data_IF_827069671154
#
_entry.id   IF_827069671154
#
_cell.length_a   1.000
_cell.length_b   1.000
_cell.length_c   1.000
_cell.angle_alpha   90.00
_cell.angle_beta   90.00
_cell.angle_gamma   90.00
#
_symmetry.space_group_name_H-M   'P 1'
#
loop_
_entity.id
_entity.type
_entity.pdbx_description
1 polymer ?
#
# COMPACT_ATOMS: atom_id res chain seq x y z
N UNK A 1 -4.52 8.92 -2.81
CA UNK A 1 -4.23 7.51 -1.43
C UNK A 1 -5.09 8.19 -0.42
N UNK A 2 -4.47 9.40 0.32
CA UNK A 2 -5.30 9.82 1.60
C UNK A 2 -6.95 9.93 1.04
N UNK A 3 -7.45 10.61 0.39
CA UNK A 3 -9.06 10.57 -0.34
C UNK A 3 -9.41 9.23 -0.26
N UNK A 4 -8.79 8.53 -1.10
CA UNK A 4 -9.59 6.84 -1.36
C UNK A 4 -9.65 6.10 0.38
N UNK A 5 -8.69 6.46 0.61
CA UNK A 5 -8.79 5.86 1.93
C UNK A 5 -10.07 6.35 3.20
N UNK A 6 -10.06 7.66 2.91
CA UNK A 6 -11.08 7.99 3.57
C UNK A 6 -12.90 7.97 3.14
N UNK A 7 -12.63 7.60 1.51
CA UNK A 7 -14.06 6.97 0.45
C UNK A 7 -13.93 6.06 0.97
N UNK A 8 -13.21 4.92 0.92
CA UNK A 8 -13.15 3.68 1.29
C UNK A 8 -13.62 3.61 3.14
N UNK A 9 -13.92 4.43 3.75
CA UNK A 9 -13.84 4.54 5.18
C UNK A 9 -12.46 4.00 6.13
N UNK A 10 -11.79 4.40 5.37
CA UNK A 10 -10.52 3.63 6.14
C UNK A 10 -9.95 5.36 6.94
N UNK A 11 -10.69 5.90 7.68
CA UNK A 11 -10.03 7.10 7.89
C UNK A 11 -8.85 7.38 9.00
N UNK A 12 -8.78 6.51 9.83
CA UNK A 12 -7.33 6.11 10.84
C UNK A 12 -6.34 5.99 9.64
N UNK A 13 -6.37 5.16 8.39
CA UNK A 13 -5.69 5.14 7.92
C UNK A 13 -5.37 6.20 6.81
N UNK A 14 -6.03 7.21 6.60
CA UNK A 14 -5.85 7.90 5.88
C UNK A 14 -4.78 8.94 6.55
N UNK A 15 -5.25 9.13 8.33
CA UNK A 15 -3.98 10.36 8.46
C UNK A 15 -2.95 9.47 8.72
N UNK A 16 -2.39 8.09 8.82
CA UNK A 16 -1.24 7.53 8.26
C UNK A 16 -0.47 7.67 7.42
N UNK A 17 -1.46 7.87 6.38
CA UNK A 17 -0.75 7.93 4.62
C UNK A 17 -0.13 9.01 4.56
N UNK A 18 -0.94 10.37 5.41
CA UNK A 18 -0.22 11.70 5.68
C UNK A 18 1.64 11.92 5.93
N UNK A 19 2.32 10.61 6.35
CA UNK A 19 3.31 10.83 7.03
C UNK A 19 4.19 9.50 6.52
N UNK A 20 3.32 8.81 4.91
CA UNK A 20 4.06 7.77 4.72
C UNK A 20 5.64 8.00 4.13
N UNK A 21 6.47 7.35 4.62
CA UNK A 21 7.94 7.33 4.00
C UNK A 21 8.08 5.87 3.46
N UNK A 22 8.81 5.85 2.05
CA UNK A 22 9.24 4.98 1.32
C UNK A 22 10.77 4.37 1.96
N UNK A 23 10.61 2.74 2.25
CA UNK A 23 11.83 2.74 2.96
C UNK A 23 13.05 2.04 1.81
N UNK A 24 12.18 1.42 0.80
CA UNK A 24 13.08 0.95 -0.17
C UNK A 24 11.46 0.32 -1.60
N UNK A 25 12.52 0.28 -2.58
CA UNK A 25 11.66 -0.19 -3.91
C UNK A 25 11.54 -2.16 -3.29
N UNK A 26 10.43 -2.17 -3.80
CA UNK A 26 10.54 -3.84 -4.67
C UNK A 26 11.76 -4.44 -5.10
N UNK A 27 12.26 -5.52 -4.89
CA UNK A 27 13.54 -6.24 -5.61
C UNK A 27 13.32 -6.87 -6.37
N UNK A 28 11.87 -7.31 -6.79
CA UNK A 28 11.58 -8.40 -7.82
C UNK A 28 12.38 -8.20 -9.36
N UNK A 29 12.67 -9.16 -9.87
CA UNK A 29 12.81 -8.86 -11.51
C UNK A 29 11.95 -8.99 -12.16
N UNK A 30 10.85 -7.80 -11.90
CA UNK A 30 9.23 -7.38 -12.61
C UNK A 30 9.89 -5.91 -13.53
N UNK A 31 10.07 -6.05 -15.04
CA UNK A 31 10.66 -5.14 -15.54
C UNK A 31 9.05 -3.46 -14.87
N UNK A 32 8.57 -4.00 -14.75
CA UNK A 32 7.04 -2.86 -14.38
C UNK A 32 6.63 -3.15 -12.90
N UNK A 33 7.45 -3.38 -12.18
CA UNK A 33 7.27 -3.30 -11.12
C UNK A 33 7.41 -2.15 -10.50
N UNK A 34 5.76 -1.27 -9.78
CA UNK A 34 6.09 0.05 -9.01
C UNK A 34 5.98 -0.44 -8.01
N UNK A 35 5.69 -1.23 -7.36
CA UNK A 35 5.97 -1.54 -5.42
C UNK A 35 6.92 -1.21 -4.88
N UNK A 36 6.53 -0.55 -3.63
CA UNK A 36 7.33 -0.56 -2.58
C UNK A 36 7.22 -0.43 -0.83
N UNK A 37 8.30 -0.85 0.00
CA UNK A 37 8.28 -0.81 0.99
C UNK A 37 8.57 0.30 2.10
N UNK A 38 7.07 0.53 2.68
CA UNK A 38 7.44 1.58 4.03
C UNK A 38 7.78 1.45 5.64
N UNK A 39 7.95 0.26 5.32
CA UNK A 39 9.28 -0.67 6.24
C UNK A 39 10.08 -1.49 6.33
N UNK A 40 10.44 -2.10 6.82
CA UNK A 40 11.69 -3.18 6.81
C UNK A 40 10.76 -4.36 6.25
N UNK A 41 11.23 -4.83 4.69
CA UNK A 41 10.16 -5.96 4.33
C UNK A 41 10.64 -6.98 5.63
N UNK A 42 9.35 -8.11 5.34
CA UNK A 42 9.29 -9.19 6.53
C UNK A 42 9.66 -10.23 5.45
N UNK A 43 10.53 -10.55 6.83
CA UNK A 43 11.32 -12.28 6.11
C UNK A 43 9.93 -13.14 5.72
N UNK A 44 9.42 -13.72 4.26
CA UNK A 44 8.32 -14.34 4.36
C UNK A 44 7.01 -13.75 4.29
N UNK A 45 5.64 -13.68 4.98
CA UNK A 45 4.48 -13.39 4.56
C UNK A 45 4.30 -12.65 5.69
N UNK A 46 3.39 -11.49 5.69
CA UNK A 46 3.37 -10.65 6.47
C UNK A 46 2.11 -11.57 7.22
N UNK A 47 2.14 -11.24 9.17
CA UNK A 47 1.73 -12.28 9.65
C UNK A 47 0.13 -11.87 9.96
N UNK A 48 -0.24 -12.28 11.56
CA UNK A 48 -1.14 -12.12 12.35
C UNK A 48 -1.18 -10.33 12.16
N UNK A 49 -2.69 -9.81 12.11
CA UNK A 49 -3.01 -8.74 11.86
C UNK A 49 -2.72 -7.77 10.47
N UNK A 50 -2.22 -8.97 9.31
CA UNK A 50 -1.91 -8.63 7.73
C UNK A 50 -3.43 -8.20 7.42
N UNK A 51 -3.96 -7.27 6.65
CA UNK A 51 -5.26 -6.97 5.86
C UNK A 51 -4.46 -6.59 4.17
N UNK A 52 -5.41 -6.48 3.54
CA UNK A 52 -5.23 -5.85 1.98
C UNK A 52 -6.34 -4.75 1.74
N UNK A 53 -6.15 -4.07 1.26
CA UNK A 53 -7.06 -2.46 1.17
C UNK A 53 -6.33 -2.29 -0.45
N UNK A 54 -7.69 -2.47 -1.08
CA UNK A 54 -8.02 -2.43 -2.73
C UNK A 54 -8.71 -0.74 -2.91
N UNK A 55 -7.10 -0.03 -3.49
CA UNK A 55 -8.24 1.50 -4.06
C UNK A 55 -7.67 1.75 -5.38
N UNK A 56 -9.12 2.23 -5.87
CA UNK A 56 -9.37 2.23 -7.41
C UNK A 56 -8.41 3.71 -7.66
N UNK A 57 -7.83 4.05 -9.09
CA UNK A 57 -7.37 4.94 -9.11
C UNK A 57 -8.01 6.79 -8.77
N UNK A 58 -7.28 7.28 -8.35
CA UNK A 58 -8.26 8.51 -8.36
C UNK A 58 -8.66 9.29 -9.85
N UNK A 59 -8.05 9.20 -11.11
CA UNK A 59 -8.34 9.47 -12.68
C UNK A 59 -9.28 8.78 -13.20
N UNK A 60 -9.53 7.58 -12.89
CA UNK A 60 -10.23 6.69 -13.49
C UNK A 60 -9.97 6.05 -14.53
N UNK A 61 -8.81 5.82 -14.55
CA UNK A 61 -8.23 4.86 -15.36
C UNK A 61 -7.71 3.49 -14.90
N UNK A 62 -8.02 2.24 -15.70
CA UNK A 62 -7.39 1.42 -15.46
C UNK A 62 -6.34 1.08 -14.38
N UNK A 63 -5.86 0.28 -13.65
CA UNK A 63 -5.00 0.04 -12.55
C UNK A 63 -5.44 -0.10 -11.20
N UNK A 64 -4.96 -0.52 -9.75
CA UNK A 64 -5.12 -0.67 -8.91
C UNK A 64 -3.99 0.10 -7.71
N UNK A 65 -4.43 0.21 -6.86
CA UNK A 65 -3.44 0.43 -5.30
C UNK A 65 -3.94 -0.49 -4.35
N UNK A 66 -2.63 -1.24 -4.46
CA UNK A 66 -3.06 -2.21 -3.14
C UNK A 66 -2.03 -1.93 -1.97
N UNK A 67 -2.47 -2.01 -0.66
CA UNK A 67 -1.95 -1.45 0.73
C UNK A 67 -1.75 -2.86 1.56
N UNK A 68 -1.17 -3.33 1.68
CA UNK A 68 -1.18 -4.06 3.40
C UNK A 68 -0.47 -3.61 4.09
N UNK A 69 -1.99 -3.58 4.65
CA UNK A 69 -2.00 -2.76 6.38
C UNK A 69 -1.48 -4.29 7.28
N UNK A 70 -0.82 -4.05 8.44
CA UNK A 70 -0.34 -4.82 9.53
C UNK A 70 -0.81 -4.09 10.73
N UNK A 71 -1.53 -4.11 11.63
CA UNK A 71 -1.79 -3.69 12.96
C UNK A 71 -2.50 -1.98 12.41
N UNK A 72 -3.00 -1.79 11.19
CA UNK A 72 -2.88 -0.38 11.09
C UNK A 72 -1.82 0.55 10.51
N UNK A 73 -0.91 -0.25 10.16
CA UNK A 73 0.09 0.25 9.38
C UNK A 73 0.52 -0.14 7.92
N UNK A 74 0.36 0.85 7.19
CA UNK A 74 1.01 0.60 5.75
C UNK A 74 2.10 0.19 5.64
N UNK A 75 2.67 -0.94 5.32
CA UNK A 75 3.44 -1.62 4.97
C UNK A 75 4.26 -2.04 3.80
N UNK A 76 3.75 -1.94 3.20
CA UNK A 76 3.69 -2.22 1.12
C UNK A 76 2.77 -1.31 0.72
N UNK A 77 3.27 -1.22 -0.63
CA UNK A 77 2.21 -0.45 -1.50
C UNK A 77 2.52 -1.56 -2.72
N UNK A 78 1.58 -1.78 -3.16
CA UNK A 78 1.31 -2.25 -4.95
C UNK A 78 0.63 -1.33 -5.65
N UNK A 79 1.34 -1.36 -6.78
CA UNK A 79 0.87 -0.54 -8.09
C UNK A 79 0.60 -0.87 -9.37
N UNK A 80 -0.66 -1.55 -9.81
CA UNK A 80 -1.33 -1.72 -10.67
C UNK A 80 -1.80 -1.89 -11.94
N UNK A 81 -1.05 -1.71 -12.77
CA UNK A 81 -2.04 -1.45 -14.41
C UNK A 81 -2.55 -2.24 -15.24
#
# INVERSE_FOLDING_TARGET
MQRHLREAGETDLAIVAADLRVYGNCECDGPTCHSFYTDEPPNGPYGEGHRNILLDREDGREGMIILDVVRGRIKFVEVLD
#
